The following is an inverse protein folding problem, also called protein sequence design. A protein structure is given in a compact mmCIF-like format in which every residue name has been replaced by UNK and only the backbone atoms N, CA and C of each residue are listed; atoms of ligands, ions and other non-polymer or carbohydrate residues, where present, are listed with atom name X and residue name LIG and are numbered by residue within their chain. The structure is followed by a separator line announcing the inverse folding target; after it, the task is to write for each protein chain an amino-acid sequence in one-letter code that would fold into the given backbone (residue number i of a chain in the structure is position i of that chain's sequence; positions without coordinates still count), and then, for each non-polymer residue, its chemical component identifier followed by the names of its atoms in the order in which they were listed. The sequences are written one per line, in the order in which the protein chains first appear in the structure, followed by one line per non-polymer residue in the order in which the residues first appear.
data_IF_764033574519
#
_entry.id   IF_764033574519
#
_cell.length_a   1.000
_cell.length_b   1.000
_cell.length_c   1.000
_cell.angle_alpha   90.00
_cell.angle_beta   90.00
_cell.angle_gamma   90.00
#
_symmetry.space_group_name_H-M   'P 1'
#
loop_
_entity.id
_entity.type
_entity.pdbx_description
1 polymer ?
#
# COMPACT_ATOMS: atom_id res chain seq x y z
N UNK A 1 -2.09 -6.23 -14.22
CA UNK A 1 -3.36 -7.01 -14.91
C UNK A 1 -4.07 -7.70 -15.53
N UNK A 2 -3.50 -6.98 -16.69
CA UNK A 2 -3.87 -7.25 -18.52
C UNK A 2 -3.38 -8.52 -18.44
N UNK A 3 -1.58 -9.15 -18.33
CA UNK A 3 -0.77 -10.17 -18.57
C UNK A 3 -1.20 -11.44 -17.94
N UNK A 4 -2.09 -10.89 -16.46
CA UNK A 4 -2.68 -11.85 -15.23
C UNK A 4 -4.04 -12.66 -15.91
N UNK A 5 -4.48 -11.99 -16.65
CA UNK A 5 -6.11 -12.60 -17.49
C UNK A 5 -5.46 -13.13 -18.47
N UNK A 6 -4.18 -12.64 -19.37
CA UNK A 6 -3.64 -12.89 -20.67
C UNK A 6 -3.72 -14.94 -20.23
N UNK A 7 -2.60 -14.74 -19.58
CA UNK A 7 -1.94 -16.27 -18.97
C UNK A 7 -3.47 -17.08 -19.25
N UNK A 8 -4.31 -16.65 -17.95
CA UNK A 8 -5.35 -17.35 -17.81
C UNK A 8 -5.99 -17.83 -18.82
N UNK A 9 -6.37 -16.95 -19.93
CA UNK A 9 -7.10 -17.00 -20.92
C UNK A 9 -6.10 -18.13 -21.88
N UNK A 10 -4.92 -18.68 -21.87
CA UNK A 10 -4.19 -19.55 -22.48
C UNK A 10 -3.74 -20.96 -22.23
N UNK A 11 -4.54 -20.92 -20.60
CA UNK A 11 -4.24 -21.98 -19.85
C UNK A 11 -5.51 -23.13 -20.57
N UNK A 12 -4.82 -23.92 -21.43
CA UNK A 12 -5.70 -24.87 -22.95
C UNK A 12 -6.13 -25.37 -21.16
N UNK A 13 -7.48 -26.02 -20.90
CA UNK A 13 -8.20 -26.72 -20.14
C UNK A 13 -9.04 -27.50 -20.53
N UNK A 14 -9.01 -27.57 -22.20
CA UNK A 14 -10.23 -28.46 -23.18
C UNK A 14 -11.59 -27.39 -23.07
N UNK A 15 -12.28 -28.14 -24.29
CA UNK A 15 -13.27 -27.02 -24.55
C UNK A 15 -14.53 -27.25 -23.55
N UNK A 16 -14.38 -28.35 -22.72
CA UNK A 16 -15.45 -28.58 -21.98
C UNK A 16 -15.33 -27.42 -20.02
N UNK A 17 -14.09 -27.08 -20.32
CA UNK A 17 -13.86 -26.08 -19.02
C UNK A 17 -13.42 -24.63 -19.46
N UNK A 18 -13.62 -24.44 -20.73
CA UNK A 18 -13.60 -22.91 -20.95
C UNK A 18 -14.45 -21.90 -20.29
N UNK A 19 -16.03 -22.02 -20.08
CA UNK A 19 -16.74 -21.86 -18.78
C UNK A 19 -15.91 -21.12 -17.82
N UNK A 20 -15.27 -22.53 -17.05
CA UNK A 20 -14.10 -21.93 -15.63
C UNK A 20 -13.40 -21.16 -15.90
N UNK A 21 -12.60 -20.69 -16.83
CA UNK A 21 -11.49 -19.74 -17.51
C UNK A 21 -11.69 -18.63 -17.46
N UNK A 22 -13.46 -18.04 -18.06
CA UNK A 22 -14.42 -17.15 -18.09
C UNK A 22 -14.50 -16.47 -16.39
N UNK A 23 -14.90 -17.90 -16.13
CA UNK A 23 -15.45 -17.47 -14.60
C UNK A 23 -13.81 -17.02 -13.34
N UNK A 24 -12.90 -17.72 -13.59
CA UNK A 24 -11.59 -17.38 -12.97
C UNK A 24 -11.40 -16.07 -13.32
N UNK A 25 -11.44 -15.33 -14.64
CA UNK A 25 -11.01 -14.20 -15.43
C UNK A 25 -11.65 -13.24 -14.61
N UNK A 26 -13.42 -13.55 -14.90
CA UNK A 26 -14.12 -12.64 -14.10
C UNK A 26 -13.26 -12.17 -12.41
N UNK A 27 -13.44 -13.20 -11.63
CA UNK A 27 -13.17 -13.44 -10.39
C UNK A 27 -11.76 -12.51 -9.96
N UNK A 28 -10.83 -12.72 -11.18
CA UNK A 28 -9.56 -11.71 -11.01
C UNK A 28 -9.97 -10.47 -11.24
N UNK A 29 -10.69 -9.97 -12.02
CA UNK A 29 -11.31 -8.34 -12.60
C UNK A 29 -11.45 -8.19 -11.41
N UNK A 30 -12.55 -8.62 -10.68
CA UNK A 30 -13.60 -8.04 -9.49
C UNK A 30 -12.72 -7.88 -8.75
N UNK A 31 -11.31 -8.79 -8.25
CA UNK A 31 -10.71 -8.76 -7.26
C UNK A 31 -9.65 -7.61 -7.20
N UNK A 32 -9.32 -7.44 -8.81
CA UNK A 32 -8.38 -6.19 -8.74
C UNK A 32 -9.00 -4.60 -9.03
N UNK A 33 -10.37 -4.89 -9.25
CA UNK A 33 -11.32 -3.87 -9.44
C UNK A 33 -11.47 -3.21 -8.04
N UNK A 34 -11.87 -4.41 -6.94
CA UNK A 34 -12.39 -4.27 -5.51
C UNK A 34 -11.55 -3.88 -4.51
N UNK A 35 -9.73 -4.36 -5.13
CA UNK A 35 -8.93 -3.90 -4.22
C UNK A 35 -8.49 -2.50 -4.12
N UNK A 36 -8.52 -2.28 -2.61
CA UNK A 36 -8.42 -0.85 -2.50
C UNK A 36 -7.24 -0.08 -2.50
N UNK A 37 -6.87 1.60 -2.99
CA UNK A 37 -6.04 1.68 -3.30
C UNK A 37 -6.19 2.76 -2.22
N UNK A 38 -4.54 2.32 -1.31
CA UNK A 38 -4.40 2.75 0.00
C UNK A 38 -3.43 4.41 -0.14
N UNK A 39 -3.72 5.38 -0.20
CA UNK A 39 -3.27 6.46 -0.22
C UNK A 39 -2.62 7.43 0.89
N UNK A 40 -1.44 7.80 0.64
CA UNK A 40 -0.81 8.90 1.53
C UNK A 40 -0.41 10.27 1.55
N UNK A 41 -1.19 10.69 2.10
CA UNK A 41 -0.82 12.38 1.63
C UNK A 41 -0.60 13.03 3.27
N UNK A 42 0.66 13.69 3.05
CA UNK A 42 1.02 14.75 4.22
C UNK A 42 0.96 16.00 4.20
N UNK A 43 0.39 16.84 4.99
CA UNK A 43 -0.29 18.17 5.19
C UNK A 43 0.35 18.69 5.95
N UNK A 44 0.22 19.86 6.05
CA UNK A 44 1.37 20.68 7.42
C UNK A 44 0.97 19.98 8.80
N UNK A 45 -0.40 19.53 8.82
CA UNK A 45 -0.94 19.55 10.61
C UNK A 45 -0.75 18.23 10.39
N UNK A 46 -1.04 17.56 9.21
CA UNK A 46 -1.85 15.85 9.44
C UNK A 46 -1.31 15.30 8.56
N UNK A 47 -1.00 13.91 9.04
CA UNK A 47 -1.02 12.39 8.13
C UNK A 47 -2.16 12.01 7.84
N UNK A 48 -2.62 11.85 6.44
CA UNK A 48 -3.92 11.41 6.21
C UNK A 48 -3.35 10.23 5.66
N UNK A 49 -4.07 9.37 6.01
CA UNK A 49 -4.54 8.42 5.21
C UNK A 49 -5.55 7.57 4.40
N UNK A 50 -5.34 7.31 3.29
CA UNK A 50 -7.15 7.28 2.89
C UNK A 50 -7.16 6.06 1.83
N UNK A 51 -8.26 5.09 2.74
CA UNK A 51 -8.71 3.73 1.69
C UNK A 51 -9.56 4.18 0.76
N UNK A 52 -8.76 4.47 -0.57
CA UNK A 52 -10.05 4.53 -1.47
C UNK A 52 -10.28 3.11 -2.12
N UNK A 53 -11.32 2.86 -1.99
CA UNK A 53 -12.80 1.85 -2.80
C UNK A 53 -13.33 2.94 -3.83
N UNK A 54 -13.66 1.63 -5.00
CA UNK A 54 -14.89 2.14 -6.23
C UNK A 54 -15.86 2.68 -5.77
N UNK A 55 -16.66 1.90 -4.23
CA UNK A 55 -17.23 2.29 -3.68
C UNK A 55 -17.22 3.33 -2.98
N UNK A 56 -17.53 4.55 -3.12
CA UNK A 56 -17.32 5.87 -2.06
C UNK A 56 -18.02 5.42 -0.86
N UNK A 57 -19.09 5.10 -0.45
CA UNK A 57 -19.17 4.42 0.79
C UNK A 57 -18.37 3.48 1.49
N UNK A 58 -17.79 2.87 1.25
CA UNK A 58 -16.61 2.25 1.72
C UNK A 58 -14.77 2.82 2.03
N UNK A 59 -15.00 3.85 1.07
CA UNK A 59 -13.52 4.85 1.25
C UNK A 59 -13.84 5.06 2.95
N UNK A 60 -12.44 5.24 3.68
CA UNK A 60 -12.18 5.27 4.95
C UNK A 60 -10.96 5.54 4.92
N UNK A 61 -11.26 7.14 5.56
CA UNK A 61 -10.44 7.95 5.78
C UNK A 61 -9.78 8.42 7.39
N UNK A 62 -8.55 8.24 7.73
CA UNK A 62 -7.72 8.09 9.16
C UNK A 62 -6.61 9.51 8.93
N UNK A 63 -6.70 10.28 9.95
CA UNK A 63 -6.17 11.53 10.40
C UNK A 63 -5.32 11.41 11.54
N UNK A 64 -4.03 11.54 11.37
CA UNK A 64 -3.24 11.65 12.33
C UNK A 64 -2.37 13.38 12.66
N UNK A 65 -2.62 13.83 13.58
CA UNK A 65 -1.78 14.51 13.83
C UNK A 65 -0.40 14.84 13.98
N UNK A 66 0.23 15.05 13.34
CA UNK A 66 1.95 14.97 12.92
C UNK A 66 2.33 15.17 14.62
N UNK A 67 1.92 16.64 15.42
CA UNK A 67 2.63 16.59 16.53
C UNK A 67 2.60 15.96 17.66
N UNK A 68 1.40 14.75 17.52
CA UNK A 68 0.65 13.84 18.08
C UNK A 68 1.94 12.46 18.11
N UNK A 69 2.42 12.55 16.97
CA UNK A 69 3.34 11.34 16.90
C UNK A 69 4.64 11.63 17.66
N UNK A 70 5.56 10.59 18.25
CA UNK A 70 6.71 10.73 18.39
C UNK A 70 7.46 10.14 17.97
N UNK A 71 7.23 9.25 17.49
CA UNK A 71 8.33 8.57 16.16
C UNK A 71 7.54 7.53 14.97
N UNK A 72 8.44 7.89 13.86
CA UNK A 72 7.56 7.10 12.25
C UNK A 72 8.71 6.16 11.92
N UNK A 73 8.08 5.46 11.60
CA UNK A 73 9.38 4.38 11.03
C UNK A 73 8.77 3.53 10.15
N UNK A 74 9.39 2.91 8.59
CA UNK A 74 8.68 1.89 7.60
C UNK A 74 9.65 0.39 8.25
N UNK A 75 8.25 -0.22 7.96
CA UNK A 75 8.76 -1.67 8.26
C UNK A 75 8.45 -2.12 7.00
N UNK A 76 9.56 -2.62 6.02
CA UNK A 76 9.06 -3.76 5.09
C UNK A 76 9.68 -5.41 5.08
N UNK A 77 8.77 -5.89 4.75
CA UNK A 77 8.96 -7.86 4.69
C UNK A 77 10.26 -7.74 3.49
N UNK A 78 11.49 -8.18 3.41
CA UNK A 78 12.34 -8.30 2.45
C UNK A 78 11.93 -9.69 2.41
N UNK A 79 10.93 -9.89 1.07
CA UNK A 79 10.98 -11.93 0.92
C UNK A 79 12.17 -11.45 -0.38
N UNK A 80 13.18 -12.28 -0.15
CA UNK A 80 13.86 -12.43 -1.11
C UNK A 80 13.35 -13.06 -2.72
N UNK A 81 12.19 -14.11 -1.88
CA UNK A 81 11.57 -14.86 -3.04
C UNK A 81 10.57 -14.41 -4.13
N UNK A 82 10.41 -13.44 -4.06
CA UNK A 82 9.49 -12.57 -5.15
C UNK A 82 9.69 -11.84 -5.97
N UNK A 83 11.37 -12.19 -6.83
CA UNK A 83 11.56 -11.70 -8.11
C UNK A 83 10.60 -11.80 -9.41
N UNK A 84 9.61 -12.61 -9.45
CA UNK A 84 9.45 -12.51 -10.56
C UNK A 84 7.67 -11.63 -10.80
N UNK A 85 7.19 -11.12 -9.20
CA UNK A 85 6.32 -10.14 -9.51
C UNK A 85 7.34 -8.82 -9.22
N UNK A 86 8.57 -8.40 -8.74
CA UNK A 86 9.23 -7.60 -8.99
C UNK A 86 9.37 -7.17 -10.48
N UNK A 87 9.60 -8.35 -11.54
CA UNK A 87 10.10 -8.05 -12.86
C UNK A 87 8.85 -7.19 -13.65
N UNK A 88 7.42 -7.95 -12.90
CA UNK A 88 6.49 -7.53 -13.69
C UNK A 88 5.80 -5.83 -13.62
N UNK A 89 6.72 -5.23 -12.34
CA UNK A 89 6.25 -4.18 -11.57
C UNK A 89 7.50 -3.10 -11.11
N UNK A 90 8.30 -3.56 -12.11
CA UNK A 90 9.43 -2.10 -12.42
C UNK A 90 10.76 -2.59 -12.00
N UNK A 91 11.65 -2.83 -12.28
CA UNK A 91 12.73 -2.32 -11.86
C UNK A 91 13.24 -1.52 -11.02
N UNK A 92 14.04 -1.90 -9.56
CA UNK A 92 14.13 -0.62 -8.49
C UNK A 92 13.51 -0.87 -6.96
N UNK A 93 12.24 -1.78 -7.08
CA UNK A 93 11.51 -1.99 -5.95
C UNK A 93 12.15 -3.20 -4.93
N UNK A 94 13.18 -2.74 -4.02
CA UNK A 94 13.52 -3.65 -3.15
C UNK A 94 13.12 -4.08 -1.84
N UNK A 95 11.79 -4.12 -2.13
CA UNK A 95 10.87 -4.16 -0.71
C UNK A 95 9.32 -4.49 -1.17
N UNK A 96 8.66 -4.91 -2.44
CA UNK A 96 7.12 -5.00 -2.69
C UNK A 96 6.43 -4.06 -2.50
N UNK A 97 5.53 -3.79 -3.23
CA UNK A 97 4.39 -2.89 -2.88
C UNK A 97 3.68 -2.65 -2.09
N UNK A 98 3.74 -3.19 -0.62
CA UNK A 98 3.16 -3.56 0.54
C UNK A 98 3.88 -2.97 1.64
N UNK A 99 4.51 -2.11 1.80
CA UNK A 99 4.97 -1.44 2.72
C UNK A 99 4.18 -1.40 4.40
N UNK A 100 4.77 -1.54 5.56
CA UNK A 100 4.16 -0.96 6.61
C UNK A 100 4.69 -0.06 7.11
N UNK A 101 3.83 1.24 7.46
CA UNK A 101 4.16 2.27 8.15
C UNK A 101 3.65 1.83 9.83
N UNK A 102 4.64 2.24 10.37
CA UNK A 102 4.53 2.47 12.49
C UNK A 102 4.82 3.85 12.82
N UNK A 103 3.57 3.82 13.52
CA UNK A 103 3.70 5.45 14.13
C UNK A 103 3.56 5.08 15.75
N UNK A 104 4.79 5.47 16.50
CA UNK A 104 4.37 5.53 18.31
C UNK A 104 3.80 7.02 18.36
N UNK A 105 2.83 7.08 18.91
CA UNK A 105 2.25 8.39 19.86
C UNK A 105 2.73 8.59 20.83
N UNK A 106 2.27 10.19 21.45
CA UNK A 106 3.01 10.41 22.66
C UNK A 106 1.77 9.85 23.95
N UNK A 107 0.77 9.91 23.39
CA UNK A 107 -0.17 9.06 24.52
C UNK A 107 -0.05 7.52 24.75
N UNK A 108 1.42 7.21 24.17
CA UNK A 108 2.12 5.43 23.73
C UNK A 108 0.81 4.87 23.16
N UNK A 109 -0.05 5.11 22.56
CA UNK A 109 -0.54 4.49 21.61
C UNK A 109 0.40 3.88 20.47
N UNK A 110 0.24 2.76 19.89
CA UNK A 110 0.89 2.56 18.55
C UNK A 110 0.15 2.67 17.54
N UNK A 111 0.60 2.36 15.97
CA UNK A 111 -0.36 2.38 14.74
C UNK A 111 0.21 1.60 14.11
N UNK A 112 -0.10 0.91 13.02
CA UNK A 112 0.52 0.26 12.33
C UNK A 112 -0.46 0.43 10.88
N UNK A 113 0.51 0.88 9.55
CA UNK A 113 -0.55 0.87 8.42
C UNK A 113 -0.17 0.24 7.33
N UNK A 114 -0.61 -1.08 6.55
CA UNK A 114 -0.05 -1.41 5.54
C UNK A 114 -0.73 -0.19 4.49
N UNK A 115 0.53 -0.20 3.75
CA UNK A 115 0.07 0.81 2.34
C UNK A 115 0.90 0.13 1.37
N UNK A 116 0.11 0.16 0.49
CA UNK A 116 0.53 0.02 -1.14
C UNK A 116 1.53 0.70 -1.92
N UNK A 117 2.59 1.05 -1.30
CA UNK A 117 3.48 2.51 -1.72
C UNK A 117 5.11 1.62 -1.37
N UNK A 118 5.86 1.77 -2.52
CA UNK A 118 7.20 1.76 -2.32
C UNK A 118 7.87 2.08 -1.00
N UNK A 119 8.89 1.14 -1.27
CA UNK A 119 9.85 1.64 0.23
C UNK A 119 10.67 2.97 0.05
N UNK A 120 11.08 3.26 -1.04
CA UNK A 120 11.63 4.32 -1.50
C UNK A 120 10.61 5.47 -1.24
N UNK A 121 9.77 5.22 -2.09
CA UNK A 121 8.77 6.54 -2.05
C UNK A 121 8.32 6.91 0.29
N UNK A 122 7.98 5.24 0.38
CA UNK A 122 7.72 5.46 1.86
C UNK A 122 8.38 6.24 2.85
N UNK A 123 9.93 5.74 2.68
CA UNK A 123 11.08 6.54 3.32
C UNK A 123 11.26 7.66 3.29
N UNK A 124 10.77 8.20 1.88
CA UNK A 124 10.91 9.76 1.63
C UNK A 124 9.79 10.71 2.43
N UNK A 125 8.21 9.77 2.75
CA UNK A 125 7.39 10.62 3.35
C UNK A 125 7.70 10.48 5.11
N UNK A 126 8.15 9.17 5.58
CA UNK A 126 8.59 9.03 7.02
C UNK A 126 9.53 10.67 7.09
N UNK A 127 10.79 10.67 6.30
CA UNK A 127 11.67 11.54 6.82
C UNK A 127 11.53 12.76 6.46
N UNK A 128 10.15 13.26 5.55
CA UNK A 128 9.08 14.51 5.86
C UNK A 128 9.03 14.71 6.79
N UNK A 129 7.70 13.78 7.24
CA UNK A 129 6.72 13.56 8.67
C UNK A 129 8.03 13.89 10.10
N UNK A 130 9.25 13.12 9.62
CA UNK A 130 9.85 13.26 11.16
C UNK A 130 10.54 14.55 11.24
N UNK A 131 11.69 15.21 10.21
CA UNK A 131 11.72 16.30 10.57
C UNK A 131 10.85 17.32 10.64
N UNK A 132 9.90 17.30 10.82
CA UNK A 132 8.70 18.26 11.26
C UNK A 132 8.56 17.98 12.51
N UNK A 133 8.48 16.72 13.03
CA UNK A 133 7.93 16.92 14.74
C UNK A 133 9.26 17.12 15.49
N UNK A 134 10.87 16.83 14.75
CA UNK A 134 11.79 17.45 15.10
C UNK A 134 11.54 18.73 15.37
N UNK A 135 11.73 19.53 14.26
CA UNK A 135 11.81 21.00 14.47
C UNK A 135 10.62 21.78 15.44
N UNK A 136 9.78 21.18 15.67
CA UNK A 136 8.43 21.49 16.81
C UNK A 136 9.18 21.34 18.09
N UNK A 137 9.85 20.28 18.37
CA UNK A 137 10.10 19.77 19.32
C UNK A 137 11.76 20.82 19.77
N UNK A 138 12.46 21.45 19.06
CA UNK A 138 13.29 22.42 19.30
C UNK A 138 12.36 24.02 19.37
N UNK A 139 11.30 24.11 18.86
CA UNK A 139 10.81 25.55 19.02
C UNK A 139 10.25 25.89 20.62
N UNK A 140 10.27 24.89 21.57
CA UNK A 140 9.65 24.46 22.91
C UNK A 140 10.67 25.02 23.98
#
# INVERSE_FOLDING_TARGET
MLAAVFLILQLDLGDDLIFVNYLLSLAIIVYFLLKPKADLIVTRKYLIHSKRSILKQLSKSNKYEIYEIKAIGCRGFHSDGWEIVDVFNGAGNNGGYSNTLMMKFKDKSTKTIEIAVSKKKLDRIVKIVDRRIQRRANTK
#
